data_IF_804322606464
#
_entry.id   IF_804322606464
#
_cell.length_a   1.000
_cell.length_b   1.000
_cell.length_c   1.000
_cell.angle_alpha   90.00
_cell.angle_beta   90.00
_cell.angle_gamma   90.00
#
_symmetry.space_group_name_H-M   'P 1'
#
loop_
_entity.id
_entity.type
_entity.pdbx_description
1 polymer ?
#
# COMPACT_ATOMS: atom_id res chain seq x y z
N UNK A 1 -9.31 -3.21 5.74
CA UNK A 1 -8.68 -2.47 5.46
C UNK A 1 -7.70 -2.39 5.39
N UNK A 2 -6.98 -2.42 4.23
CA UNK A 2 -5.70 -1.92 3.70
C UNK A 2 -5.47 -0.51 4.05
N UNK A 3 -4.48 0.24 4.69
CA UNK A 3 -4.31 1.78 4.49
C UNK A 3 -2.80 1.64 4.06
N UNK A 4 -2.37 3.02 2.93
CA UNK A 4 -1.07 3.51 3.09
C UNK A 4 -0.72 4.84 3.15
N UNK A 5 0.16 5.00 4.22
CA UNK A 5 0.50 6.16 4.32
C UNK A 5 1.86 6.70 3.58
N UNK A 6 2.05 8.00 3.00
CA UNK A 6 3.40 8.42 2.44
C UNK A 6 3.20 9.81 2.25
N UNK A 7 4.56 10.22 3.39
CA UNK A 7 4.82 11.48 3.13
C UNK A 7 6.21 12.05 2.83
N UNK A 8 6.33 13.34 1.86
CA UNK A 8 7.53 13.65 1.36
C UNK A 8 8.32 14.17 2.19
N UNK A 9 9.94 13.89 1.99
CA UNK A 9 11.03 14.13 3.17
C UNK A 9 11.72 15.37 2.43
N UNK A 10 12.72 15.87 2.73
CA UNK A 10 13.71 16.78 2.13
C UNK A 10 14.82 15.40 1.94
N UNK A 11 14.51 14.02 2.05
CA UNK A 11 15.48 13.03 1.62
C UNK A 11 14.87 12.19 0.58
N UNK A 12 13.63 12.34 0.57
CA UNK A 12 12.54 11.40 0.12
C UNK A 12 11.26 11.23 0.12
N UNK A 13 10.68 10.08 0.50
CA UNK A 13 9.39 10.02 0.91
C UNK A 13 9.68 8.76 1.95
N UNK A 14 8.60 9.04 3.12
CA UNK A 14 8.65 7.87 4.28
C UNK A 14 6.95 6.95 3.68
N UNK A 15 7.01 5.73 3.77
CA UNK A 15 5.98 5.34 2.86
C UNK A 15 5.89 4.05 4.10
N UNK A 16 4.87 4.01 4.59
CA UNK A 16 4.38 2.81 5.88
C UNK A 16 2.56 2.50 5.21
N UNK A 17 2.45 0.97 5.12
CA UNK A 17 1.17 0.10 4.79
C UNK A 17 1.02 -1.07 6.06
N UNK A 18 -0.36 -0.45 6.35
CA UNK A 18 -0.97 -1.58 7.12
C UNK A 18 -1.54 -2.88 5.84
N UNK A 19 -1.29 -3.66 5.94
CA UNK A 19 -2.05 -5.21 5.52
C UNK A 19 -2.95 -5.71 6.64
N UNK A 20 -4.27 -5.46 6.50
CA UNK A 20 -4.96 -6.36 7.01
C UNK A 20 -5.59 -7.30 6.44
N UNK A 21 -5.63 -8.95 7.19
CA UNK A 21 -6.18 -9.82 6.34
C UNK A 21 -6.44 -10.99 7.66
N UNK A 22 -6.74 -12.27 7.22
CA UNK A 22 -7.30 -13.05 8.14
C UNK A 22 -6.44 -13.44 9.23
N UNK A 23 -6.44 -13.64 10.53
CA UNK A 23 -5.28 -14.12 11.38
C UNK A 23 -4.57 -15.43 11.26
N UNK A 24 -5.45 -16.28 10.40
CA UNK A 24 -4.96 -17.50 10.27
C UNK A 24 -3.68 -17.32 9.38
N UNK A 25 -3.29 -16.59 8.55
CA UNK A 25 -2.98 -16.68 7.45
C UNK A 25 -1.35 -16.42 7.96
N UNK A 26 -0.38 -17.66 6.93
CA UNK A 26 1.13 -17.55 7.61
C UNK A 26 2.18 -16.43 7.51
N UNK A 27 3.05 -16.04 8.30
CA UNK A 27 3.50 -14.90 8.50
C UNK A 27 4.31 -14.84 7.22
N UNK A 28 5.60 -13.64 7.22
CA UNK A 28 5.96 -13.06 6.09
C UNK A 28 7.38 -13.35 6.14
N UNK A 29 8.05 -13.61 5.06
CA UNK A 29 9.42 -13.62 5.21
C UNK A 29 10.05 -12.16 4.13
N UNK A 30 10.84 -11.61 4.45
CA UNK A 30 11.49 -10.65 3.47
C UNK A 30 12.73 -11.48 2.40
N UNK A 31 11.62 -10.88 1.46
CA UNK A 31 12.63 -11.36 0.14
C UNK A 31 13.69 -10.41 -0.11
N UNK A 32 15.47 -10.41 -0.02
CA UNK A 32 16.03 -9.62 0.45
C UNK A 32 17.02 -9.76 -1.43
N UNK A 33 17.82 -8.86 -1.85
CA UNK A 33 18.33 -8.99 -3.17
C UNK A 33 18.01 -7.91 -3.72
N UNK A 34 18.01 -7.26 -5.04
CA UNK A 34 17.75 -6.23 -5.70
C UNK A 34 16.42 -5.43 -5.25
N UNK A 35 15.31 -6.16 -5.18
CA UNK A 35 14.23 -5.51 -4.06
C UNK A 35 14.17 -5.78 -2.68
N UNK A 36 13.63 -5.41 -2.11
CA UNK A 36 13.30 -5.53 -0.63
C UNK A 36 11.63 -5.75 -0.73
N UNK A 37 11.32 -6.50 0.23
CA UNK A 37 9.63 -7.03 0.56
C UNK A 37 9.80 -8.12 1.52
N UNK A 38 7.81 -7.41 2.09
CA UNK A 38 7.53 -8.86 2.44
C UNK A 38 6.63 -9.38 1.80
N UNK A 39 6.98 -11.19 1.60
CA UNK A 39 6.32 -12.03 1.01
C UNK A 39 5.28 -12.48 1.35
N UNK A 40 4.36 -12.67 0.45
CA UNK A 40 2.86 -13.51 0.83
C UNK A 40 3.41 -14.70 0.61
N UNK A 41 3.47 -15.61 1.75
CA UNK A 41 4.17 -17.10 1.87
C UNK A 41 3.00 -18.35 1.11
N UNK A 42 1.67 -17.84 1.09
CA UNK A 42 0.85 -18.89 0.33
C UNK A 42 0.26 -18.62 -0.93
N UNK A 43 0.51 -17.31 -1.53
CA UNK A 43 0.17 -16.70 -3.03
C UNK A 43 1.50 -16.49 -3.79
N UNK A 44 2.78 -16.16 -2.92
CA UNK A 44 3.85 -15.14 -3.56
C UNK A 44 3.37 -13.67 -4.14
N UNK A 45 4.34 -13.21 -4.23
CA UNK A 45 4.10 -11.64 -4.57
C UNK A 45 3.99 -10.68 -2.75
N UNK A 46 3.76 -9.08 -3.14
CA UNK A 46 3.96 -8.58 -1.75
C UNK A 46 2.94 -7.46 -2.29
N UNK A 47 2.36 -6.23 -0.82
CA UNK A 47 1.43 -5.21 -0.85
C UNK A 47 2.53 -4.02 -1.09
N UNK A 48 3.74 -4.25 -0.75
CA UNK A 48 4.85 -3.20 -0.74
C UNK A 48 6.00 -3.84 -1.28
N UNK A 49 6.86 -3.00 -2.12
CA UNK A 49 8.12 -3.07 -2.25
C UNK A 49 8.87 -1.83 -2.36
N UNK A 50 10.23 -1.98 -2.25
CA UNK A 50 10.88 -1.00 -2.42
C UNK A 50 12.28 -1.75 -3.65
N UNK A 51 12.71 -1.11 -4.21
CA UNK A 51 13.82 -1.09 -5.54
C UNK A 51 15.45 -1.03 -4.74
N UNK A 52 16.01 -1.39 -4.02
CA UNK A 52 17.64 -0.81 -3.41
C UNK A 52 18.45 0.01 -4.74
N UNK A 53 18.11 -0.58 -6.10
CA UNK A 53 18.90 0.10 -7.21
C UNK A 53 18.44 1.63 -7.38
N UNK A 54 16.97 1.60 -7.30
CA UNK A 54 16.49 2.86 -7.93
C UNK A 54 16.00 3.83 -6.46
N UNK A 55 15.82 3.11 -5.32
CA UNK A 55 15.07 3.72 -4.59
C UNK A 55 13.57 3.47 -4.95
N UNK A 56 13.11 3.40 -6.15
CA UNK A 56 11.55 3.83 -6.35
C UNK A 56 10.23 2.57 -5.04
N UNK A 57 9.37 3.37 -4.93
CA UNK A 57 8.56 2.28 -4.30
C UNK A 57 7.22 1.75 -4.67
N UNK A 58 6.67 0.63 -4.85
CA UNK A 58 5.82 0.49 -5.59
C UNK A 58 4.89 -0.50 -4.19
N UNK A 59 3.47 -0.12 -4.47
CA UNK A 59 2.59 -0.41 -3.05
C UNK A 59 1.25 -0.74 -4.16
N UNK A 60 0.22 -1.91 -3.71
CA UNK A 60 -1.07 -2.30 -4.07
C UNK A 60 -2.04 -2.52 -2.80
N UNK A 61 -2.78 -2.22 -3.20
CA UNK A 61 -3.98 -2.18 -2.30
C UNK A 61 -5.32 -2.94 -2.87
N UNK A 62 -5.56 -3.98 -2.91
CA UNK A 62 -6.89 -4.48 -3.38
C UNK A 62 -8.22 -3.75 -3.58
N UNK A 63 -8.70 -3.74 -4.38
CA UNK A 63 -10.38 -3.04 -4.85
C UNK A 63 -11.78 -4.36 -4.28
N UNK A 64 -12.05 -4.52 -3.44
CA UNK A 64 -13.42 -5.52 -3.06
C UNK A 64 -12.82 -6.66 -2.84
N UNK A 65 -13.44 -7.57 -2.97
CA UNK A 65 -13.76 -8.91 -3.03
C UNK A 65 -13.24 -10.17 -3.86
N UNK A 66 -12.97 -9.63 -4.85
CA UNK A 66 -12.88 -10.03 -6.25
C UNK A 66 -11.42 -10.90 -6.19
N UNK A 67 -12.23 -12.58 -6.34
CA UNK A 67 -10.89 -13.57 -7.31
C UNK A 67 -10.60 -13.40 -8.34
N UNK A 68 -9.28 -13.32 -8.61
CA UNK A 68 -8.74 -13.14 -10.20
C UNK A 68 -7.80 -14.63 -10.58
N UNK A 69 -7.23 -14.46 -11.30
CA UNK A 69 -6.41 -16.11 -12.01
C UNK A 69 -4.98 -15.56 -11.67
N UNK A 70 -4.61 -14.30 -11.48
CA UNK A 70 -3.78 -13.82 -11.24
C UNK A 70 -3.19 -13.22 -10.18
N UNK A 71 -2.49 -13.72 -9.21
CA UNK A 71 -1.75 -12.63 -7.93
C UNK A 71 -1.19 -11.50 -7.96
N UNK A 72 -2.79 -10.37 -7.55
CA UNK A 72 -2.42 -9.09 -7.73
C UNK A 72 -0.78 -8.13 -6.39
N UNK A 73 -0.30 -9.37 -6.18
CA UNK A 73 0.95 -9.55 -5.15
C UNK A 73 2.26 -9.56 -6.32
N UNK A 74 1.86 -9.43 -7.13
CA UNK A 74 2.98 -9.63 -8.36
C UNK A 74 3.21 -8.18 -9.14
N UNK A 75 2.14 -7.32 -9.19
CA UNK A 75 2.21 -5.63 -9.46
C UNK A 75 2.89 -5.44 -9.17
N UNK A 76 3.12 -5.03 -7.95
CA UNK A 76 4.55 -4.15 -7.65
C UNK A 76 6.24 -4.55 -7.77
N UNK A 77 5.71 -5.87 -8.14
CA UNK A 77 7.40 -6.70 -8.62
C UNK A 77 7.45 -6.35 -9.87
N UNK A 78 6.38 -6.36 -10.32
CA UNK A 78 6.87 -5.70 -12.04
C UNK A 78 7.06 -4.73 -12.19
N UNK A 79 6.30 -4.11 -11.80
CA UNK A 79 6.33 -2.38 -11.58
C UNK A 79 8.03 -1.85 -11.36
N UNK A 80 8.63 -2.37 -10.37
CA UNK A 80 9.86 -1.91 -9.96
C UNK A 80 10.97 -2.82 -10.82
N UNK A 81 10.72 -4.04 -11.75
CA UNK A 81 11.32 -4.30 -12.04
C UNK A 81 11.59 -4.28 -13.82
N UNK A 82 10.24 -3.57 -14.19
CA UNK A 82 10.13 -3.43 -15.55
C UNK A 82 9.98 -1.87 -15.63
N UNK A 83 9.93 -1.01 -14.71
CA UNK A 83 9.62 0.11 -15.06
C UNK A 83 8.47 0.74 -15.84
N UNK A 84 7.65 -0.08 -15.50
CA UNK A 84 5.97 -0.08 -16.16
C UNK A 84 4.97 -1.01 -15.52
N UNK A 85 3.86 -0.45 -15.78
CA UNK A 85 2.73 -1.68 -15.58
C UNK A 85 2.01 -1.39 -16.84
N UNK A 86 2.20 -2.46 -18.02
CA UNK A 86 0.91 -2.78 -19.30
C UNK A 86 -0.33 -2.70 -18.96
N UNK A 87 -0.88 -2.69 -20.45
CA UNK A 87 -2.29 -2.79 -19.87
C UNK A 87 -2.78 -4.42 -20.17
N UNK A 88 -2.24 -5.40 -20.41
CA UNK A 88 -2.34 -6.48 -20.01
C UNK A 88 -2.38 -6.89 -18.67
N UNK A 89 -3.63 -6.73 -17.95
CA UNK A 89 -4.09 -7.12 -16.85
C UNK A 89 -5.40 -8.02 -16.80
N UNK A 90 -5.27 -8.82 -17.62
CA UNK A 90 -5.93 -9.95 -17.55
C UNK A 90 -6.03 -11.00 -16.90
N UNK A 91 -6.96 -11.04 -15.91
CA UNK A 91 -7.18 -12.42 -15.14
C UNK A 91 -6.81 -11.23 -13.61
N UNK A 92 -6.24 -10.11 -13.71
CA UNK A 92 -5.96 -9.54 -12.80
C UNK A 92 -7.40 -9.00 -11.83
N UNK A 93 -8.19 -9.33 -10.43
CA UNK A 93 -9.06 -8.93 -9.79
C UNK A 93 -8.85 -7.21 -9.69
N UNK A 94 -9.80 -6.26 -9.41
CA UNK A 94 -9.39 -4.86 -9.51
C UNK A 94 -8.62 -4.52 -8.03
N UNK A 95 -7.89 -3.25 -8.35
CA UNK A 95 -6.86 -2.77 -7.66
C UNK A 95 -5.86 -1.60 -7.67
N UNK A 96 -5.79 -1.25 -6.72
CA UNK A 96 -5.22 0.60 -6.96
C UNK A 96 -3.78 0.01 -6.42
N UNK A 97 -2.72 0.68 -7.22
CA UNK A 97 -1.38 0.87 -7.07
C UNK A 97 -0.74 2.28 -6.88
N UNK A 98 0.36 2.14 -5.57
CA UNK A 98 1.15 3.64 -5.50
C UNK A 98 2.12 3.33 -5.95
N UNK A 99 2.93 4.15 -6.65
CA UNK A 99 4.10 4.26 -7.32
C UNK A 99 4.92 5.17 -7.17
N UNK A 100 6.02 5.29 -6.15
CA UNK A 100 6.89 6.60 -6.29
C UNK A 100 7.79 6.51 -7.26
N UNK A 101 8.04 7.19 -7.22
CA UNK A 101 9.48 7.44 -8.80
C UNK A 101 10.87 8.19 -7.63
N UNK A 102 11.56 7.72 -7.13
CA UNK A 102 12.51 8.39 -6.59
C UNK A 102 13.52 9.56 -6.91
N UNK A 103 13.92 9.08 -8.29
CA UNK A 103 14.35 9.98 -9.13
C UNK A 103 13.74 11.43 -9.59
N UNK A 104 12.83 10.79 -9.95
CA UNK A 104 11.89 11.74 -10.27
C UNK A 104 10.75 12.48 -9.06
N UNK A 105 11.24 12.96 -7.68
CA UNK A 105 10.08 12.81 -6.66
C UNK A 105 8.77 12.54 -6.78
N UNK A 106 8.39 11.50 -7.82
CA UNK A 106 6.80 12.04 -8.26
C UNK A 106 6.18 10.59 -7.69
N UNK A 107 5.10 10.82 -6.77
CA UNK A 107 3.71 9.64 -6.59
C UNK A 107 3.00 9.80 -8.03
N UNK A 108 2.89 8.56 -8.24
CA UNK A 108 1.71 8.30 -9.66
C UNK A 108 0.65 6.81 -8.50
N UNK A 109 -0.13 7.05 -9.40
CA UNK A 109 -1.29 6.16 -8.61
C UNK A 109 -2.07 5.49 -9.75
N UNK A 110 -2.02 4.11 -9.93
CA UNK A 110 -3.09 3.43 -11.16
C UNK A 110 -4.23 2.95 -10.43
N UNK A 111 -5.05 3.14 -11.57
CA UNK A 111 -6.35 2.18 -10.65
C UNK A 111 -6.92 1.11 -12.16
N UNK A 112 -6.63 -0.19 -11.68
CA UNK A 112 -7.29 -1.25 -12.67
C UNK A 112 -9.03 -2.00 -11.84
N UNK A 113 -10.14 -1.21 -12.89
CA UNK A 113 -11.30 -1.41 -12.61
C UNK A 113 -11.74 -2.99 -13.22
N UNK A 114 -10.81 -3.47 -13.29
CA UNK A 114 -11.30 -5.16 -14.50
C UNK A 114 -10.69 -4.97 -15.40
N UNK A 115 -11.38 -3.49 -16.57
CA UNK A 115 -11.44 -3.52 -17.55
C UNK A 115 -10.90 -2.45 -18.17
N UNK A 116 -10.49 -0.67 -17.24
CA UNK A 116 -9.44 -0.02 -17.82
C UNK A 116 -8.34 0.41 -16.67
N UNK A 117 -7.27 0.39 -17.30
CA UNK A 117 -6.26 0.84 -16.15
C UNK A 117 -5.83 2.54 -16.71
N UNK A 118 -6.48 3.14 -15.15
CA UNK A 118 -6.02 5.00 -15.61
C UNK A 118 -4.79 4.94 -14.84
N UNK A 119 -4.68 6.31 -15.16
CA UNK A 119 -3.35 6.71 -14.15
C UNK A 119 -3.39 8.73 -14.09
N UNK A 120 -2.79 8.30 -12.70
CA UNK A 120 -3.30 9.81 -12.02
C UNK A 120 -1.36 10.12 -11.48
N UNK A 121 -1.54 11.74 -11.34
CA UNK A 121 0.14 11.84 -10.88
C UNK A 121 -0.55 12.50 -9.20
N UNK A 122 -0.27 12.29 -8.09
CA UNK A 122 -0.12 12.55 -6.62
C UNK A 122 0.63 13.68 -6.01
N UNK A 123 0.31 13.93 -4.97
CA UNK A 123 1.17 14.80 -4.35
C UNK A 123 2.22 13.50 -3.37
N UNK A 124 3.45 13.73 -2.71
CA UNK A 124 4.16 13.46 -1.87
C UNK A 124 3.51 13.11 -0.96
N UNK A 125 2.54 13.78 -0.17
CA UNK A 125 1.62 13.61 0.98
C UNK A 125 0.84 12.90 0.24
N UNK A 126 0.50 11.62 0.81
CA UNK A 126 -0.74 10.26 0.40
C UNK A 126 -1.66 9.62 1.02
N UNK A 127 -2.10 9.78 1.35
CA UNK A 127 -3.01 8.00 1.79
C UNK A 127 -3.84 7.51 0.88
N UNK A 128 -3.26 6.38 0.73
CA UNK A 128 -4.14 5.67 -0.35
C UNK A 128 -5.18 4.53 0.57
N UNK A 129 -6.21 3.71 0.96
CA UNK A 129 -6.54 2.90 1.45
C UNK A 129 -7.99 2.03 0.76
N UNK A 130 -8.18 0.98 1.25
CA UNK A 130 -9.44 -0.01 0.48
C UNK A 130 -10.32 -0.68 1.53
N UNK A 131 -11.54 0.68 1.29
CA UNK A 131 -12.99 0.42 1.55
C UNK A 131 -14.15 0.24 0.95
N UNK A 132 -14.97 -0.46 1.63
CA UNK A 132 -16.32 -0.04 0.82
C UNK A 132 -17.54 1.17 1.61
N UNK A 133 -16.29 1.28 2.30
CA UNK A 133 -17.39 2.48 3.38
C UNK A 133 -16.51 4.22 2.86
N UNK A 134 -17.34 5.30 3.62
CA UNK A 134 -16.91 6.74 2.89
C UNK A 134 -15.68 7.23 3.65
N UNK A 135 -14.34 7.09 2.88
CA UNK A 135 -13.05 6.74 3.45
C UNK A 135 -12.83 8.15 3.17
N UNK A 136 -13.03 9.35 2.18
CA UNK A 136 -12.64 10.74 2.23
C UNK A 136 -12.34 11.14 3.14
N UNK A 137 -13.66 11.24 4.22
CA UNK A 137 -13.60 11.97 5.64
C UNK A 137 -12.28 11.78 6.04
N UNK A 138 -12.25 9.91 6.10
CA UNK A 138 -11.50 9.62 6.88
C UNK A 138 -9.97 10.17 6.66
N UNK A 139 -9.37 9.81 5.04
CA UNK A 139 -8.50 9.77 4.85
C UNK A 139 -7.70 11.68 4.74
N UNK A 140 -9.15 12.13 5.19
CA UNK A 140 -8.69 13.80 5.32
C UNK A 140 -8.47 13.81 6.64
N UNK A 141 -8.87 13.07 7.71
CA UNK A 141 -8.84 12.97 9.30
C UNK A 141 -7.01 12.65 9.54
N UNK A 142 -6.81 11.27 8.96
CA UNK A 142 -5.78 10.90 9.01
C UNK A 142 -4.31 11.58 8.29
N UNK A 143 -4.77 12.14 6.95
CA UNK A 143 -3.79 13.21 6.31
C UNK A 143 -3.59 14.43 7.05
N UNK A 144 -4.70 14.97 7.95
CA UNK A 144 -4.79 15.99 8.42
C UNK A 144 -3.84 15.71 10.09
N UNK A 145 -4.15 14.78 10.88
CA UNK A 145 -3.90 14.09 12.17
C UNK A 145 -1.60 14.14 11.46
N UNK A 146 -1.61 13.28 10.69
CA UNK A 146 -0.10 12.76 10.78
C UNK A 146 0.40 13.54 9.57
N UNK A 147 0.18 14.26 8.95
CA UNK A 147 1.36 15.32 8.16
C UNK A 147 1.75 16.68 8.88
N UNK A 148 0.96 16.77 9.68
CA UNK A 148 1.32 17.75 10.54
C UNK A 148 2.73 17.35 11.71
N UNK A 149 2.43 16.26 12.06
CA UNK A 149 2.94 16.10 13.27
C UNK A 149 4.36 14.90 13.38
N UNK A 150 3.91 14.11 12.38
CA UNK A 150 5.45 13.31 11.89
C UNK A 150 6.33 13.46 10.96
N UNK A 151 7.82 13.69 11.48
CA UNK A 151 8.86 13.72 10.41
C UNK A 151 9.97 12.85 10.49
N UNK A 152 9.78 11.36 11.04
CA UNK A 152 10.51 10.07 11.30
C UNK A 152 9.15 9.16 10.95
N UNK A 153 10.29 7.95 10.54
CA UNK A 153 9.92 6.51 10.59
C UNK A 153 9.17 5.87 11.53
N UNK A 154 9.62 6.31 12.97
CA UNK A 154 9.54 6.13 14.08
C UNK A 154 7.85 5.96 14.72
N UNK A 155 7.24 7.65 14.09
CA UNK A 155 6.35 8.45 14.24
C UNK A 155 5.19 7.81 13.50
N UNK A 156 5.54 7.83 12.03
CA UNK A 156 4.62 7.05 10.87
C UNK A 156 4.41 5.66 10.97
N UNK A 157 5.42 4.55 12.27
CA UNK A 157 5.01 3.37 12.93
C UNK A 157 4.20 3.08 13.62
N UNK A 158 4.14 4.66 14.69
CA UNK A 158 3.10 4.47 15.97
C UNK A 158 2.12 4.95 15.38
N UNK A 159 2.18 6.16 14.43
CA UNK A 159 0.13 6.40 13.55
C UNK A 159 -0.31 4.93 12.79
N UNK A 160 0.72 4.11 12.36
CA UNK A 160 0.07 2.98 11.86
C UNK A 160 -0.21 2.18 13.02
N UNK A 161 -0.02 1.97 13.84
CA UNK A 161 -0.17 1.17 15.12
C UNK A 161 -1.53 1.77 15.99
N UNK A 162 -2.13 3.15 15.54
CA UNK A 162 -3.00 4.02 16.22
C UNK A 162 -4.09 2.93 15.95
N UNK A 163 -5.25 3.64 17.17
CA UNK A 163 -6.74 3.23 16.40
C UNK A 163 -7.63 4.56 16.33
N UNK A 164 -6.52 5.06 15.17
CA UNK A 164 -7.29 6.15 14.39
C UNK A 164 -8.27 6.31 13.49
N UNK A 165 -9.27 7.30 13.27
CA UNK A 165 -10.04 8.26 14.05
C UNK A 165 -10.75 7.14 15.14
N UNK A 166 -10.93 5.85 15.03
CA UNK A 166 -11.87 5.03 16.03
C UNK A 166 -11.29 3.71 15.91
N UNK A 167 -11.22 2.70 16.96
CA UNK A 167 -10.96 1.44 17.22
C UNK A 167 -11.91 0.91 16.60
N UNK A 168 -11.66 -0.15 15.46
CA UNK A 168 -12.88 -1.04 14.56
C UNK A 168 -12.30 -1.14 13.12
N UNK A 169 -13.19 -1.14 12.25
CA UNK A 169 -13.05 -1.96 10.81
C UNK A 169 -12.24 -0.31 9.92
N UNK A 170 -12.46 0.76 10.82
CA UNK A 170 -12.24 2.06 10.24
C UNK A 170 -10.96 2.58 10.83
N UNK A 171 -10.13 2.15 12.06
CA UNK A 171 -8.77 2.00 12.19
C UNK A 171 -7.89 1.95 11.52
N UNK A 172 -7.03 2.49 11.56
CA UNK A 172 -5.46 2.47 10.70
C UNK A 172 -5.15 1.27 11.46
N UNK A 173 -5.02 0.80 12.59
CA UNK A 173 -4.09 -0.82 13.08
C UNK A 173 -5.95 -0.82 13.23
N UNK A 174 -6.40 -2.21 12.27
CA UNK A 174 -7.60 -3.15 12.51
C UNK A 174 -7.62 -4.13 13.78
N UNK A 175 -8.32 -4.18 14.64
CA UNK A 175 -8.61 -4.98 15.39
C UNK A 175 -9.86 -5.56 15.35
N UNK A 176 -10.51 -6.66 14.18
CA UNK A 176 -11.76 -6.90 13.91
C UNK A 176 -11.49 -8.92 14.37
N UNK A 177 -12.76 -9.45 14.54
CA UNK A 177 -12.87 -10.79 14.98
C UNK A 177 -12.46 -11.76 13.96
N UNK A 178 -12.70 -11.06 12.46
CA UNK A 178 -12.44 -11.90 10.80
C UNK A 178 -11.48 -11.35 10.26
N UNK A 179 -11.07 -9.74 10.62
CA UNK A 179 -9.92 -9.03 9.68
C UNK A 179 -9.21 -8.53 10.92
N UNK A 180 -7.52 -8.59 10.48
CA UNK A 180 -6.69 -7.62 11.54
C UNK A 180 -5.70 -7.20 10.70
N UNK A 181 -4.76 -6.30 11.86
CA UNK A 181 -3.76 -5.32 10.67
C UNK A 181 -2.55 -6.80 10.84
N UNK A 182 -2.21 -7.08 10.33
CA UNK A 182 -1.17 -8.51 10.26
C UNK A 182 -0.03 -8.04 9.76
N UNK A 183 0.45 -6.99 9.13
CA UNK A 183 1.86 -5.90 9.68
C UNK A 183 1.05 -4.86 9.47
N UNK A 184 2.63 -4.40 10.12
CA UNK A 184 2.59 -2.95 9.94
C UNK A 184 3.96 -2.88 9.26
N UNK A 185 4.60 -2.28 8.24
CA UNK A 185 5.81 -2.31 7.36
C UNK A 185 6.36 -0.86 7.09
#
# INVERSE_FOLDING_TARGET
>A
MCILLAKGTEKGIIVGMNRDEKPSRAHKHYATGELFYPADVERGGTWLAISRKTGDIAALLNKGLFSGNRSRGEVPLRILREGRLDSDLCGYAPFEVFWYKHKERTVRVAEWNGYVLSWRKEGLHYVMASSRYNIESQKEMVAASFFCDVDDAYSFREALRSHFPKKGFVSTCMHGGITQSIAST
#
